data_IF_489302471232
#
_entry.id   IF_489302471232
#
_cell.length_a   1.000
_cell.length_b   1.000
_cell.length_c   1.000
_cell.angle_alpha   90.00
_cell.angle_beta   90.00
_cell.angle_gamma   90.00
#
_symmetry.space_group_name_H-M   'P 1'
#
loop_
_entity.id
_entity.type
_entity.pdbx_description
1 polymer ?
#
# COMPACT_ATOMS: atom_id res chain seq x y z
N UNK A 1 -28.66 -2.27 -18.32
CA UNK A 1 -28.93 -1.18 -16.98
C UNK A 1 -27.95 -1.22 -15.47
N UNK A 2 -27.71 -0.31 -15.66
CA UNK A 2 -25.88 -0.08 -14.83
C UNK A 2 -27.07 -0.60 -13.03
N UNK A 3 -27.00 -1.94 -12.58
CA UNK A 3 -27.52 -2.40 -11.56
C UNK A 3 -26.76 -1.45 -10.11
N UNK A 4 -27.17 -0.63 -9.43
CA UNK A 4 -26.68 0.77 -8.70
C UNK A 4 -26.83 -0.13 -7.67
N UNK A 5 -25.60 -0.58 -6.86
CA UNK A 5 -25.53 -1.37 -5.87
C UNK A 5 -24.72 0.06 -4.19
N UNK A 6 -25.16 -0.55 -3.30
CA UNK A 6 -24.98 0.25 -1.64
C UNK A 6 -24.32 -0.67 -1.61
N UNK A 7 -22.85 -0.49 -1.21
CA UNK A 7 -21.57 -1.04 -0.69
C UNK A 7 -21.45 -0.58 0.23
N UNK A 8 -21.38 -1.23 1.37
CA UNK A 8 -20.14 -1.24 2.63
C UNK A 8 -18.94 -1.51 2.41
N UNK A 9 -17.88 -0.81 2.95
CA UNK A 9 -16.39 -1.03 2.50
C UNK A 9 -15.93 -1.16 4.51
N UNK A 10 -15.54 -2.38 4.80
CA UNK A 10 -15.30 -2.56 5.73
C UNK A 10 -13.50 -2.61 5.68
N UNK A 11 -12.63 -1.92 6.68
CA UNK A 11 -11.33 -1.50 6.62
C UNK A 11 -10.91 -0.71 5.29
N UNK A 12 -12.27 0.44 5.78
CA UNK A 12 -12.27 1.43 4.52
C UNK A 12 -10.40 2.68 4.67
N UNK A 13 -10.21 2.36 5.93
CA UNK A 13 -8.75 3.16 6.14
C UNK A 13 -7.75 2.72 5.92
N UNK A 14 -7.62 1.13 5.43
CA UNK A 14 -6.72 0.05 5.38
C UNK A 14 -6.27 0.14 3.39
N UNK A 15 -5.23 -0.49 3.25
CA UNK A 15 -4.64 -0.71 2.12
C UNK A 15 -5.25 -1.07 0.59
N UNK A 16 -6.17 -2.11 0.82
CA UNK A 16 -7.42 -2.20 -0.53
C UNK A 16 -8.61 -1.48 -0.33
N UNK A 17 -9.09 -1.48 1.35
CA UNK A 17 -10.47 -0.33 1.16
C UNK A 17 -10.43 0.79 0.73
N UNK A 18 -9.13 1.56 1.15
CA UNK A 18 -9.52 3.01 0.69
C UNK A 18 -8.93 3.17 -0.87
N UNK A 19 -8.62 2.23 -1.31
CA UNK A 19 -8.34 1.90 -3.10
C UNK A 19 -9.94 1.46 -4.12
N UNK A 20 -10.66 0.99 -2.94
CA UNK A 20 -11.59 0.11 -3.60
C UNK A 20 -12.89 1.19 -3.49
N UNK A 21 -13.06 2.23 -2.55
CA UNK A 21 -14.15 2.76 -2.28
C UNK A 21 -14.07 3.82 -3.28
N UNK A 22 -12.95 5.01 -3.92
CA UNK A 22 -13.22 5.62 -5.23
C UNK A 22 -13.24 4.88 -6.59
N UNK A 23 -12.74 3.71 -6.33
CA UNK A 23 -13.20 2.49 -7.77
C UNK A 23 -14.76 1.99 -7.73
N UNK A 24 -15.62 1.77 -6.53
CA UNK A 24 -16.75 1.52 -6.40
C UNK A 24 -18.10 2.93 -6.72
N UNK A 25 -17.37 3.72 -6.48
CA UNK A 25 -17.89 4.93 -6.89
C UNK A 25 -17.60 5.48 -8.37
N UNK A 26 -16.62 5.07 -8.61
CA UNK A 26 -16.44 5.65 -10.85
C UNK A 26 -17.35 4.46 -11.48
N UNK A 27 -17.49 3.58 -11.01
CA UNK A 27 -18.45 2.14 -11.49
C UNK A 27 -19.89 2.59 -11.35
N UNK A 28 -19.83 3.27 -10.77
CA UNK A 28 -21.35 3.95 -10.55
C UNK A 28 -22.32 3.60 -9.29
N UNK A 29 -21.39 3.02 -8.34
CA UNK A 29 -22.44 2.22 -6.55
C UNK A 29 -22.23 3.59 -6.39
N UNK A 30 -23.27 2.91 -4.93
CA UNK A 30 -22.67 4.00 -3.92
C UNK A 30 -21.94 3.50 -2.80
N UNK A 31 -21.11 4.44 -1.89
CA UNK A 31 -20.10 3.22 -1.20
C UNK A 31 -20.75 4.21 0.51
N UNK A 32 -20.91 3.63 1.25
CA UNK A 32 -20.52 3.48 3.00
C UNK A 32 -19.17 2.73 3.19
N UNK A 33 -18.61 3.68 3.97
CA UNK A 33 -17.33 3.69 4.73
C UNK A 33 -17.53 3.36 6.05
N UNK A 34 -16.75 2.17 6.63
CA UNK A 34 -17.28 1.61 7.95
C UNK A 34 -15.85 1.79 8.51
N UNK A 35 -15.39 2.71 9.09
CA UNK A 35 -14.47 2.99 9.89
C UNK A 35 -14.79 3.71 12.04
N UNK A 36 -13.82 2.54 12.39
CA UNK A 36 -13.65 2.99 14.09
C UNK A 36 -13.86 4.54 14.15
N UNK A 37 -12.68 5.02 13.51
CA UNK A 37 -12.58 6.53 13.47
C UNK A 37 -12.73 7.26 11.99
N UNK A 38 -13.94 7.65 12.27
CA UNK A 38 -14.35 8.55 10.72
C UNK A 38 -13.18 9.30 10.53
N UNK A 39 -12.69 10.51 11.24
CA UNK A 39 -12.20 11.20 10.84
C UNK A 39 -10.54 10.80 10.34
N UNK A 40 -10.52 9.78 10.02
CA UNK A 40 -9.21 9.00 9.63
C UNK A 40 -9.56 9.24 7.67
N UNK A 41 -10.54 9.52 7.28
CA UNK A 41 -11.50 9.87 6.23
C UNK A 41 -11.47 10.27 5.67
N UNK A 42 -11.55 11.86 6.48
CA UNK A 42 -12.22 13.48 5.95
C UNK A 42 -11.59 13.75 5.28
N UNK A 43 -10.14 13.96 4.66
CA UNK A 43 -9.82 14.17 4.04
C UNK A 43 -9.35 13.46 2.32
N UNK A 44 -10.43 12.41 2.62
CA UNK A 44 -10.11 11.22 0.97
C UNK A 44 -10.91 12.50 0.21
N UNK A 45 -11.01 12.69 -1.20
CA UNK A 45 -11.39 13.21 -2.00
C UNK A 45 -12.77 12.59 -2.41
N UNK A 46 -12.48 10.88 -2.45
CA UNK A 46 -14.12 10.77 -3.00
C UNK A 46 -15.08 10.68 -1.43
N UNK A 47 -15.07 11.03 -0.38
CA UNK A 47 -15.76 11.54 0.09
C UNK A 47 -16.43 12.79 0.30
N UNK A 48 -16.31 13.68 -1.00
CA UNK A 48 -17.00 14.60 -1.14
C UNK A 48 -18.05 14.25 -2.36
N UNK A 49 -18.10 13.07 -2.68
CA UNK A 49 -19.14 12.23 -3.79
C UNK A 49 -20.14 12.33 -2.60
N UNK A 50 -21.51 12.52 -3.24
CA UNK A 50 -22.31 12.75 -3.15
C UNK A 50 -23.49 11.24 -2.43
N UNK A 51 -22.83 10.06 -3.56
CA UNK A 51 -22.79 8.92 -3.64
C UNK A 51 -21.78 7.92 -2.16
N UNK A 52 -20.94 8.75 -1.82
CA UNK A 52 -20.39 8.44 -0.59
C UNK A 52 -20.54 8.77 1.09
N UNK A 53 -20.51 8.14 1.71
CA UNK A 53 -20.57 8.10 3.56
C UNK A 53 -19.78 7.41 4.02
N UNK A 54 -19.35 8.33 4.87
CA UNK A 54 -18.45 7.76 5.99
C UNK A 54 -19.40 7.36 7.41
N UNK A 55 -19.53 6.34 7.85
CA UNK A 55 -19.80 5.82 9.08
C UNK A 55 -19.02 5.17 10.05
N UNK A 56 -19.63 5.12 11.39
CA UNK A 56 -19.23 4.47 12.40
C UNK A 56 -19.06 2.90 12.64
N UNK A 57 -18.44 2.41 13.35
CA UNK A 57 -18.74 0.93 13.64
C UNK A 57 -17.28 0.20 13.61
N UNK A 58 -18.16 -1.19 14.67
CA UNK A 58 -16.55 -1.87 15.43
C UNK A 58 -17.37 -3.22 15.26
N UNK A 59 -16.60 -3.56 14.36
CA UNK A 59 -16.60 -5.49 13.71
C UNK A 59 -17.05 -6.26 15.38
N UNK A 60 -16.47 -5.79 16.64
CA UNK A 60 -16.92 -6.81 17.64
C UNK A 60 -18.21 -6.26 18.54
N UNK A 61 -18.41 -4.79 17.80
CA UNK A 61 -20.09 -4.59 18.40
C UNK A 61 -21.07 -4.63 17.46
N UNK A 62 -21.63 -6.17 17.02
CA UNK A 62 -22.77 -6.03 16.07
C UNK A 62 -24.14 -5.28 16.24
N UNK A 63 -24.19 -4.42 17.54
CA UNK A 63 -25.16 -3.47 16.79
C UNK A 63 -25.06 -2.34 15.82
N UNK A 64 -23.51 -1.83 16.76
CA UNK A 64 -23.18 -1.07 15.23
C UNK A 64 -22.87 -1.46 13.94
N UNK A 65 -22.96 -2.44 13.42
CA UNK A 65 -22.97 -2.90 12.37
C UNK A 65 -24.43 -3.17 11.79
N UNK A 66 -25.33 -3.73 12.46
CA UNK A 66 -26.85 -3.77 11.93
C UNK A 66 -27.26 -2.27 11.16
N UNK A 67 -26.96 -0.76 12.28
CA UNK A 67 -26.92 0.49 12.18
C UNK A 67 -26.68 0.87 10.67
N UNK A 68 -25.11 0.26 10.67
CA UNK A 68 -24.07 0.60 9.60
C UNK A 68 -24.73 -0.34 8.33
N UNK A 69 -25.22 -1.57 8.19
CA UNK A 69 -25.71 -2.33 7.48
C UNK A 69 -27.25 -1.65 6.85
N UNK A 70 -27.71 -0.79 7.00
CA UNK A 70 -29.29 -0.77 6.82
C UNK A 70 -29.08 0.26 5.31
N UNK A 71 -30.03 -0.95 4.65
CA UNK A 71 -30.11 -0.46 2.99
C UNK A 71 -28.74 -0.42 2.45
N UNK A 72 -27.61 -1.98 2.95
CA UNK A 72 -26.59 -2.14 2.10
C UNK A 72 -26.98 -3.44 1.47
N UNK A 73 -26.63 -3.04 -0.01
CA UNK A 73 -26.58 -4.57 -0.94
C UNK A 73 -25.33 -5.43 -0.80
N UNK A 74 -24.14 -4.93 -0.74
CA UNK A 74 -23.10 -5.60 -1.03
C UNK A 74 -21.88 -5.13 0.32
N UNK A 75 -21.39 -6.17 1.04
CA UNK A 75 -20.70 -6.22 2.00
C UNK A 75 -19.11 -6.32 1.39
N UNK A 76 -18.10 -5.63 1.55
CA UNK A 76 -17.02 -6.11 1.38
C UNK A 76 -16.52 -5.98 2.80
N UNK A 77 -15.93 -7.44 3.22
CA UNK A 77 -15.45 -7.47 4.04
C UNK A 77 -13.53 -7.41 3.87
N UNK A 78 -12.84 -6.64 4.24
CA UNK A 78 -11.33 -6.27 3.73
C UNK A 78 -10.88 -6.04 5.38
N UNK A 79 -11.70 -6.19 6.61
CA UNK A 79 -10.44 -6.07 7.82
C UNK A 79 -9.76 -7.54 8.00
N UNK A 80 -8.27 -7.32 8.05
CA UNK A 80 -7.69 -8.51 8.48
C UNK A 80 -6.57 -8.32 9.40
N UNK A 81 -6.32 -8.91 11.21
CA UNK A 81 -5.77 -8.05 11.88
C UNK A 81 -4.42 -8.64 11.31
N UNK A 82 -3.32 -7.55 11.36
CA UNK A 82 -1.75 -8.02 10.77
C UNK A 82 -1.24 -8.27 12.33
N UNK A 83 -1.76 -8.52 13.58
CA UNK A 83 -1.24 -8.52 15.01
C UNK A 83 -0.79 -9.84 15.31
N UNK A 84 -0.07 -10.00 16.01
CA UNK A 84 0.57 -11.31 17.35
C UNK A 84 0.16 -11.69 18.27
N UNK A 85 -1.07 -10.61 18.27
CA UNK A 85 -2.12 -10.90 19.95
C UNK A 85 -2.33 -12.30 20.19
N UNK A 86 -2.51 -12.75 21.11
CA UNK A 86 -2.84 -14.57 21.46
C UNK A 86 -3.92 -14.39 20.66
N UNK A 87 -4.90 -13.96 20.89
CA UNK A 87 -6.68 -13.51 20.48
C UNK A 87 -6.91 -13.36 19.38
N UNK A 88 -5.67 -13.12 18.38
CA UNK A 88 -6.21 -12.46 17.18
C UNK A 88 -7.35 -13.31 16.14
N UNK A 89 -6.76 -14.51 16.27
CA UNK A 89 -7.92 -15.04 15.65
C UNK A 89 -9.44 -15.62 15.66
N UNK A 90 -9.40 -15.68 17.11
CA UNK A 90 -10.78 -15.66 17.78
C UNK A 90 -11.38 -14.32 17.76
N UNK A 91 -10.92 -12.82 18.01
CA UNK A 91 -11.25 -11.59 17.45
C UNK A 91 -11.77 -11.59 15.82
N UNK A 92 -11.23 -12.14 15.20
CA UNK A 92 -11.64 -12.23 13.28
C UNK A 92 -12.55 -13.28 13.33
N UNK A 93 -12.79 -14.50 14.04
CA UNK A 93 -13.50 -15.19 13.57
C UNK A 93 -15.02 -14.32 14.20
N UNK A 94 -14.95 -13.92 15.37
CA UNK A 94 -16.05 -13.38 15.95
C UNK A 94 -16.67 -12.12 15.19
N UNK A 95 -15.53 -11.16 14.30
CA UNK A 95 -15.90 -10.23 13.63
C UNK A 95 -16.60 -10.97 12.43
N UNK A 96 -16.08 -12.00 11.66
CA UNK A 96 -16.69 -12.65 11.04
C UNK A 96 -18.19 -12.73 11.21
N UNK A 97 -18.15 -13.67 11.98
CA UNK A 97 -19.54 -14.36 12.85
C UNK A 97 -20.69 -12.87 12.99
N UNK A 98 -19.91 -11.87 13.57
CA UNK A 98 -20.92 -10.40 13.55
C UNK A 98 -21.50 -9.92 12.16
N UNK A 99 -20.53 -10.11 11.18
CA UNK A 99 -20.67 -9.55 10.43
C UNK A 99 -21.90 -10.21 9.56
N UNK A 100 -21.50 -11.64 9.26
CA UNK A 100 -22.92 -12.22 8.83
C UNK A 100 -23.96 -12.16 9.51
N UNK A 101 -24.27 -12.05 10.84
CA UNK A 101 -25.59 -11.97 11.32
C UNK A 101 -26.05 -10.32 11.23
N UNK A 102 -25.25 -9.31 11.01
CA UNK A 102 -26.03 -7.94 10.40
C UNK A 102 -26.30 -8.30 9.13
N UNK A 103 -25.57 -8.36 8.42
CA UNK A 103 -25.85 -8.53 6.93
C UNK A 103 -27.16 -9.77 6.63
N UNK A 104 -27.24 -11.02 7.42
CA UNK A 104 -28.81 -11.69 7.45
C UNK A 104 -29.88 -10.40 8.45
N UNK A 105 -29.37 -9.83 9.15
CA UNK A 105 -30.52 -9.33 9.65
C UNK A 105 -31.08 -7.60 9.02
N UNK A 106 -30.03 -7.47 8.33
CA UNK A 106 -30.64 -6.18 7.09
C UNK A 106 -30.65 -6.60 6.01
N UNK A 107 -30.72 -7.96 5.52
CA UNK A 107 -30.96 -8.59 3.87
C UNK A 107 -30.32 -7.85 3.60
N UNK A 108 -29.20 -7.95 3.34
CA UNK A 108 -27.59 -7.49 2.60
C UNK A 108 -27.43 -9.05 1.44
N UNK A 109 -27.07 -8.25 0.32
CA UNK A 109 -27.74 -9.30 -0.87
C UNK A 109 -26.17 -10.40 -1.08
N UNK A 110 -24.74 -9.57 -0.63
CA UNK A 110 -23.95 -10.43 -0.75
C UNK A 110 -22.83 -10.13 0.06
N UNK A 111 -22.09 -10.74 0.70
CA UNK A 111 -20.70 -10.57 0.99
C UNK A 111 -19.73 -10.87 -0.29
N UNK A 112 -18.28 -10.03 -0.29
CA UNK A 112 -17.17 -9.82 -0.98
C UNK A 112 -16.01 -9.86 -0.37
N UNK A 113 -15.20 -10.94 0.18
CA UNK A 113 -14.15 -11.35 0.99
C UNK A 113 -12.77 -11.00 0.37
N UNK A 114 -11.53 -10.53 0.48
CA UNK A 114 -10.38 -10.92 0.08
C UNK A 114 -9.11 -11.72 1.42
N UNK A 115 -9.37 -13.03 0.97
CA UNK A 115 -8.52 -13.75 1.42
C UNK A 115 -7.01 -13.71 0.64
N UNK A 116 -5.89 -14.64 1.25
CA UNK A 116 -4.98 -15.15 0.42
C UNK A 116 -4.72 -16.18 0.03
N UNK A 117 -4.19 -16.59 -0.99
CA UNK A 117 -3.62 -17.78 -1.55
C UNK A 117 -3.17 -18.28 -0.53
N UNK A 118 -3.91 -19.71 -0.12
CA UNK A 118 -2.55 -20.66 0.65
C UNK A 118 -3.70 -22.28 -0.27
N UNK A 119 -2.17 -23.23 0.32
CA UNK A 119 -2.64 -24.41 -0.32
C UNK A 119 -2.96 -25.46 0.36
N UNK A 120 -3.92 -26.52 -0.53
CA UNK A 120 -4.63 -27.51 0.71
C UNK A 120 -3.61 -28.45 0.85
N UNK A 121 -4.17 -28.97 2.27
CA UNK A 121 -3.62 -30.17 2.65
C UNK A 121 -2.00 -29.98 3.59
N UNK A 122 -1.96 -28.68 3.21
CA UNK A 122 -0.30 -28.43 4.41
C UNK A 122 -1.09 -27.62 5.57
N UNK A 123 0.05 -27.50 6.49
CA UNK A 123 -0.26 -27.20 7.89
C UNK A 123 0.30 -25.63 7.41
N UNK A 124 -0.88 -24.62 7.67
CA UNK A 124 -0.72 -23.39 7.74
C UNK A 124 -0.44 -22.75 8.66
N UNK A 125 0.06 -21.03 8.88
CA UNK A 125 0.48 -20.67 9.21
C UNK A 125 -0.92 -20.24 10.47
N UNK A 126 -0.67 -19.65 12.10
CA UNK A 126 -1.78 -19.47 12.20
C UNK A 126 -2.67 -18.12 11.46
N UNK A 127 -2.00 -17.39 11.28
CA UNK A 127 -2.49 -16.38 10.40
C UNK A 127 -3.48 -16.33 9.08
N UNK A 128 -2.34 -17.19 8.66
CA UNK A 128 -3.28 -17.87 6.90
C UNK A 128 -4.13 -19.11 7.42
N UNK A 129 -4.08 -19.59 8.85
CA UNK A 129 -5.66 -20.56 9.23
C UNK A 129 -6.56 -19.63 9.29
N UNK A 130 -6.43 -18.49 10.32
CA UNK A 130 -7.78 -18.06 10.60
C UNK A 130 -7.84 -17.02 9.69
N UNK A 131 -7.35 -16.48 8.26
CA UNK A 131 -8.21 -15.44 7.11
C UNK A 131 -8.70 -17.15 6.36
N UNK A 132 -8.16 -17.74 6.26
CA UNK A 132 -8.80 -19.28 5.58
C UNK A 132 -10.55 -19.51 6.08
N UNK A 133 -10.29 -19.86 7.61
CA UNK A 133 -11.24 -19.94 9.12
C UNK A 133 -12.23 -18.48 8.55
N UNK A 134 -12.42 -17.50 8.35
CA UNK A 134 -13.19 -16.38 8.00
C UNK A 134 -13.53 -16.75 6.89
N UNK A 135 -12.55 -17.02 5.52
CA UNK A 135 -13.48 -17.28 3.98
C UNK A 135 -14.68 -18.28 4.39
N UNK A 136 -14.12 -19.39 5.24
CA UNK A 136 -15.30 -20.62 5.35
C UNK A 136 -16.72 -19.95 5.85
N UNK A 137 -16.22 -19.35 6.94
CA UNK A 137 -17.43 -18.28 8.20
C UNK A 137 -18.71 -17.82 6.94
N UNK A 138 -17.83 -16.88 6.39
CA UNK A 138 -19.00 -16.40 5.27
C UNK A 138 -19.13 -17.13 3.97
N UNK A 139 -18.69 -18.21 3.72
CA UNK A 139 -19.02 -18.53 2.70
C UNK A 139 -20.52 -20.10 2.91
N UNK A 140 -20.30 -20.19 4.03
CA UNK A 140 -20.78 -21.13 4.65
C UNK A 140 -22.14 -20.52 5.28
N UNK A 141 -22.02 -18.83 5.34
CA UNK A 141 -23.17 -18.42 5.65
C UNK A 141 -24.64 -18.90 4.34
N UNK A 142 -25.45 -17.75 4.84
CA UNK A 142 -26.46 -18.08 4.05
C UNK A 142 -27.02 -16.61 3.33
N UNK A 143 -25.95 -15.92 3.44
CA UNK A 143 -25.92 -15.02 2.59
C UNK A 143 -24.78 -15.12 1.11
N UNK A 144 -25.31 -14.88 0.12
CA UNK A 144 -24.20 -15.08 -0.67
C UNK A 144 -22.77 -14.04 -0.37
N UNK A 145 -21.35 -15.42 -0.70
CA UNK A 145 -20.30 -14.83 -0.36
C UNK A 145 -19.29 -15.16 -1.88
N UNK A 146 -18.45 -14.26 -2.00
CA UNK A 146 -17.76 -14.31 -2.85
C UNK A 146 -16.65 -13.91 -2.54
N UNK A 147 -15.62 -15.29 -1.83
CA UNK A 147 -14.65 -15.38 -1.23
C UNK A 147 -13.42 -15.00 -2.23
N UNK A 148 -12.98 -13.90 -2.43
CA UNK A 148 -11.55 -13.83 -3.21
C UNK A 148 -10.34 -14.29 -2.68
N UNK A 149 -9.64 -14.70 -3.22
CA UNK A 149 -8.34 -15.29 -2.83
C UNK A 149 -7.09 -14.97 -3.44
N UNK A 150 -6.48 -13.60 -3.28
CA UNK A 150 -5.69 -13.24 -3.83
C UNK A 150 -4.15 -13.75 -3.82
N UNK A 151 -3.33 -13.69 -4.57
CA UNK A 151 -2.01 -13.83 -4.56
C UNK A 151 -0.90 -12.40 -4.14
N UNK A 152 -0.02 -11.95 -3.47
CA UNK A 152 0.69 -11.00 -3.11
C UNK A 152 0.01 -10.11 -3.97
N UNK A 153 -0.40 -9.25 -3.69
CA UNK A 153 -0.76 -7.54 -3.89
C UNK A 153 0.44 -6.73 -4.11
N UNK A 154 0.55 -6.40 -5.63
CA UNK A 154 2.10 -5.50 -5.84
C UNK A 154 1.38 -4.38 -6.03
N UNK A 155 2.27 -2.87 -5.32
CA UNK A 155 1.50 -1.94 -5.30
C UNK A 155 2.16 -1.23 -4.23
N UNK A 156 2.38 0.03 -4.30
CA UNK A 156 2.65 1.18 -3.31
C UNK A 156 2.23 0.51 -2.12
N UNK A 157 2.72 0.54 -0.70
CA UNK A 157 1.83 0.67 0.05
C UNK A 157 1.16 -1.14 0.84
N UNK A 158 1.51 -2.05 -0.35
CA UNK A 158 1.51 -3.54 -0.26
C UNK A 158 2.44 -3.95 0.56
N UNK A 159 2.32 -4.54 1.72
CA UNK A 159 3.31 -5.06 3.36
C UNK A 159 4.29 -5.82 2.71
N UNK A 160 3.45 -6.83 1.61
CA UNK A 160 4.70 -7.25 1.66
C UNK A 160 5.69 -7.08 0.09
N UNK A 161 4.58 -6.56 -0.80
CA UNK A 161 5.75 -5.66 -1.73
C UNK A 161 6.86 -4.37 -1.11
N UNK A 162 6.13 -4.01 -0.29
CA UNK A 162 7.77 -3.01 0.58
C UNK A 162 8.61 -3.44 1.18
N UNK A 163 8.70 -5.17 1.66
CA UNK A 163 9.55 -6.00 2.10
C UNK A 163 10.13 -6.32 0.88
N UNK A 164 9.60 -6.23 0.06
CA UNK A 164 10.54 -7.24 -1.35
C UNK A 164 10.98 -5.70 -1.94
N UNK A 165 10.88 -4.86 -2.24
CA UNK A 165 11.04 -3.66 -2.20
C UNK A 165 12.63 -2.95 -1.23
N UNK A 166 12.38 -2.86 0.04
CA UNK A 166 13.11 -2.71 1.10
C UNK A 166 14.38 -3.77 1.31
N UNK A 167 14.18 -4.77 0.90
CA UNK A 167 15.02 -5.92 1.07
C UNK A 167 16.18 -5.68 -0.66
N UNK A 168 15.51 -5.35 -1.67
CA UNK A 168 15.97 -5.27 -2.56
C UNK A 168 17.20 -4.12 -2.90
N UNK A 169 15.97 -2.78 -2.39
CA UNK A 169 16.95 -2.05 -2.61
C UNK A 169 17.95 -1.37 -1.20
N UNK A 170 17.97 -2.30 -0.47
CA UNK A 170 19.36 -2.37 1.04
C UNK A 170 20.12 -3.07 0.83
N UNK A 171 20.10 -4.59 0.05
CA UNK A 171 20.84 -5.50 0.25
C UNK A 171 21.21 -5.60 -1.25
N UNK A 172 22.51 -5.60 -1.84
CA UNK A 172 22.88 -6.01 -2.71
C UNK A 172 23.38 -7.36 -2.87
N UNK A 173 23.81 -7.99 -1.48
CA UNK A 173 23.77 -9.11 -1.35
C UNK A 173 23.24 -9.66 -0.23
N UNK A 174 22.18 -11.10 0.25
CA UNK A 174 21.62 -11.08 2.02
C UNK A 174 21.47 -13.05 1.90
N UNK A 175 21.46 -13.03 2.54
CA UNK A 175 21.30 -14.78 3.58
C UNK A 175 19.98 -15.03 3.77
N UNK A 176 19.20 -16.13 2.96
CA UNK A 176 17.96 -16.05 2.59
C UNK A 176 17.74 -17.67 3.53
N UNK A 177 16.00 -17.50 3.60
CA UNK A 177 15.59 -19.04 4.14
C UNK A 177 15.68 -20.02 2.90
N UNK A 178 14.98 -21.01 3.11
CA UNK A 178 15.10 -21.94 2.28
C UNK A 178 13.64 -21.82 1.73
N UNK A 179 12.38 -20.96 1.85
CA UNK A 179 11.24 -20.61 1.52
C UNK A 179 11.74 -19.33 0.04
N UNK A 180 12.76 -18.72 0.01
CA UNK A 180 12.82 -18.25 -1.11
C UNK A 180 12.71 -18.43 -2.45
N UNK A 181 13.29 -19.94 -2.03
CA UNK A 181 12.65 -20.90 -3.54
C UNK A 181 11.01 -21.70 -3.78
N UNK A 182 10.16 -20.95 -2.78
CA UNK A 182 8.79 -21.11 -2.34
C UNK A 182 7.91 -20.57 -3.92
N UNK A 183 7.34 -20.67 -5.02
CA UNK A 183 6.26 -20.19 -5.41
C UNK A 183 4.94 -19.63 -5.51
N UNK A 184 4.89 -18.38 -5.77
CA UNK A 184 4.10 -17.28 -5.07
C UNK A 184 3.88 -16.62 -6.97
N UNK A 185 2.44 -16.59 -6.83
CA UNK A 185 2.04 -16.11 -7.62
C UNK A 185 1.29 -14.53 -7.50
N UNK A 186 2.21 -13.64 -7.78
CA UNK A 186 2.18 -11.98 -7.17
C UNK A 186 0.74 -11.63 -8.25
N UNK A 187 0.14 -11.01 -7.97
CA UNK A 187 -1.06 -10.07 -8.64
C UNK A 187 -1.17 -8.27 -8.55
N UNK A 188 -0.99 -7.57 -9.71
CA UNK A 188 -1.09 -6.34 -9.81
C UNK A 188 -2.18 -5.64 -8.24
N UNK A 189 -1.83 -4.76 -7.86
CA UNK A 189 -3.08 -4.05 -6.94
C UNK A 189 -4.31 -3.39 -8.06
N UNK A 190 -3.93 -3.42 -9.36
CA UNK A 190 -4.87 -2.54 -10.15
C UNK A 190 -5.92 -3.88 -10.51
N UNK A 191 -5.21 -4.96 -11.17
CA UNK A 191 -6.22 -6.31 -11.41
C UNK A 191 -7.05 -6.53 -10.19
N UNK A 192 -6.46 -6.43 -8.92
CA UNK A 192 -7.06 -6.85 -7.59
C UNK A 192 -8.00 -5.94 -7.52
N UNK A 193 -8.36 -4.73 -7.81
CA UNK A 193 -9.69 -3.62 -7.69
C UNK A 193 -10.23 -4.09 -8.87
N UNK A 194 -9.75 -4.32 -9.85
CA UNK A 194 -10.80 -5.21 -11.26
C UNK A 194 -11.44 -6.01 -10.57
N UNK A 195 -10.82 -6.85 -9.84
CA UNK A 195 -12.21 -8.21 -9.49
C UNK A 195 -12.73 -7.89 -8.17
N UNK A 196 -12.24 -6.98 -7.43
CA UNK A 196 -13.28 -6.32 -6.27
C UNK A 196 -14.68 -5.97 -6.95
N UNK A 197 -14.41 -4.61 -7.82
CA UNK A 197 -15.22 -4.15 -8.20
C UNK A 197 -16.14 -4.69 -8.93
N UNK A 198 -16.03 -5.37 -10.24
CA UNK A 198 -17.27 -6.50 -10.86
C UNK A 198 -17.78 -7.60 -9.85
N UNK A 199 -16.96 -7.68 -8.77
CA UNK A 199 -17.57 -9.21 -7.79
C UNK A 199 -18.94 -7.98 -7.33
N UNK A 200 -18.87 -7.23 -7.04
CA UNK A 200 -20.38 -6.67 -6.45
C UNK A 200 -21.55 -6.87 -7.49
N UNK A 201 -21.52 -7.35 -8.61
CA UNK A 201 -22.48 -7.76 -9.77
C UNK A 201 -22.16 -8.64 -10.28
N UNK A 202 -21.19 -9.31 -10.37
CA UNK A 202 -21.05 -10.80 -10.35
C UNK A 202 -22.26 -12.08 -10.20
N UNK A 203 -22.61 -12.18 -11.82
CA UNK A 203 -23.33 -13.74 -11.52
C UNK A 203 -22.46 -15.16 -10.89
N UNK A 204 -22.96 -15.56 -9.42
CA UNK A 204 -22.05 -16.79 -8.89
C UNK A 204 -22.67 -18.19 -8.83
N UNK A 205 -22.69 -19.20 -8.92
CA UNK A 205 -23.26 -20.36 -9.38
C UNK A 205 -23.55 -20.43 -8.09
N UNK A 206 -22.23 -20.41 -6.62
CA UNK A 206 -22.78 -20.49 -5.50
C UNK A 206 -21.53 -19.54 -4.69
N UNK A 207 -21.92 -19.84 -3.42
CA UNK A 207 -20.73 -19.36 -2.42
C UNK A 207 -19.58 -19.97 -2.18
N UNK A 208 -18.38 -19.67 -2.78
CA UNK A 208 -17.24 -20.38 -2.47
C UNK A 208 -15.71 -19.56 -2.50
N UNK A 209 -14.89 -19.92 -2.39
CA UNK A 209 -13.44 -19.24 -2.50
C UNK A 209 -13.16 -19.13 -4.28
N UNK A 210 -12.39 -17.84 -4.85
CA UNK A 210 -12.01 -18.02 -6.28
C UNK A 210 -10.89 -17.23 -6.23
N UNK A 211 -9.86 -18.12 -6.71
CA UNK A 211 -8.45 -17.66 -7.08
C UNK A 211 -8.33 -16.16 -7.66
N UNK A 212 -7.34 -15.52 -7.38
CA UNK A 212 -6.81 -14.35 -7.96
C UNK A 212 -5.70 -13.87 -8.03
N UNK A 213 -4.93 -13.97 -9.82
CA UNK A 213 -3.35 -14.03 -9.37
C UNK A 213 -2.95 -13.35 -10.59
N UNK A 214 -1.80 -12.39 -10.99
CA UNK A 214 -1.04 -12.16 -12.09
C UNK A 214 -0.80 -13.25 -13.06
N UNK A 215 -0.30 -13.23 -14.31
CA UNK A 215 0.27 -14.29 -15.43
C UNK A 215 1.56 -14.71 -14.60
N UNK A 216 2.18 -14.05 -13.94
CA UNK A 216 3.49 -14.71 -13.58
C UNK A 216 3.28 -15.84 -12.20
N UNK A 217 3.74 -16.86 -12.26
CA UNK A 217 4.22 -17.57 -11.27
C UNK A 217 5.51 -17.77 -10.87
N UNK A 218 6.56 -17.15 -10.34
CA UNK A 218 7.77 -17.07 -9.67
C UNK A 218 8.37 -17.72 -8.31
N UNK A 219 9.40 -17.58 -8.06
CA UNK A 219 9.75 -18.09 -6.57
C UNK A 219 10.07 -16.64 -6.43
N UNK A 220 10.35 -16.61 -4.43
CA UNK A 220 10.50 -14.99 -3.99
C UNK A 220 11.26 -14.70 -4.52
N UNK A 221 12.63 -15.31 -4.92
CA UNK A 221 13.87 -15.09 -5.13
C UNK A 221 13.98 -13.95 -6.53
N UNK A 222 13.30 -14.81 -7.43
CA UNK A 222 12.71 -14.14 -8.92
C UNK A 222 12.29 -13.02 -8.88
N UNK A 223 11.21 -12.71 -7.74
CA UNK A 223 10.93 -11.43 -7.49
C UNK A 223 11.77 -10.21 -6.92
N UNK A 224 12.78 -10.77 -6.39
CA UNK A 224 13.78 -9.62 -6.04
C UNK A 224 14.55 -9.44 -7.16
N UNK A 225 15.15 -10.86 -7.90
CA UNK A 225 15.86 -10.33 -8.85
C UNK A 225 14.68 -9.35 -10.16
N UNK A 226 13.83 -9.54 -10.46
CA UNK A 226 13.16 -8.92 -11.42
C UNK A 226 13.31 -7.44 -10.94
N UNK A 227 12.58 -7.44 -9.67
CA UNK A 227 12.72 -5.75 -9.27
C UNK A 227 13.75 -4.94 -8.91
N UNK A 228 14.98 -5.85 -8.49
CA UNK A 228 16.35 -5.08 -8.78
C UNK A 228 16.60 -5.18 -10.55
N UNK A 229 16.16 -5.45 -11.26
CA UNK A 229 16.70 -5.03 -12.68
C UNK A 229 15.32 -3.96 -13.43
N UNK A 230 14.02 -4.12 -12.83
CA UNK A 230 13.02 -2.81 -13.57
C UNK A 230 13.49 -1.83 -12.81
N UNK A 231 14.45 -1.56 -11.29
CA UNK A 231 14.56 -0.55 -10.47
C UNK A 231 16.13 -0.14 -10.67
N UNK A 232 16.35 -0.48 -11.86
CA UNK A 232 18.02 0.02 -12.33
C UNK A 232 19.18 -0.54 -11.57
N UNK A 233 19.04 -1.66 -10.43
CA UNK A 233 19.89 -1.98 -9.53
C UNK A 233 21.02 -2.96 -10.11
N UNK A 234 21.88 -2.54 -9.52
CA UNK A 234 23.37 -4.10 -9.73
C UNK A 234 21.91 -5.12 -9.16
N UNK A 235 22.73 -6.70 -9.66
CA UNK A 235 21.85 -8.19 -9.79
C UNK A 235 22.21 -8.52 -8.22
N UNK A 236 21.42 -8.83 -7.85
CA UNK A 236 21.40 -9.29 -6.11
C UNK A 236 21.28 -10.66 -5.81
N UNK A 237 22.92 -10.83 -5.04
CA UNK A 237 23.34 -12.55 -4.67
C UNK A 237 22.28 -12.70 -3.40
N UNK A 238 21.99 -13.82 -3.51
CA UNK A 238 20.64 -14.52 -2.51
C UNK A 238 21.61 -15.68 -1.92
N UNK A 239 22.46 -15.52 -0.63
CA UNK A 239 22.76 -17.44 0.19
C UNK A 239 21.50 -18.00 0.76
N UNK A 240 21.22 -19.13 0.06
CA UNK A 240 20.39 -20.14 0.97
C UNK A 240 20.83 -20.49 2.30
N UNK A 241 20.39 -20.60 3.53
CA UNK A 241 21.08 -20.78 4.60
C UNK A 241 19.88 -21.45 5.49
N UNK A 242 20.15 -23.24 5.24
CA UNK A 242 19.15 -24.02 5.81
C UNK A 242 18.35 -24.02 6.82
N UNK A 243 18.98 -23.29 8.25
CA UNK A 243 18.60 -23.21 9.39
C UNK A 243 18.30 -21.85 10.02
N UNK A 244 17.94 -20.93 8.47
CA UNK A 244 17.64 -19.54 9.03
C UNK A 244 16.14 -19.91 9.64
N UNK A 245 15.64 -19.87 10.77
CA UNK A 245 14.04 -19.59 11.13
C UNK A 245 13.27 -18.68 11.18
N UNK A 246 12.38 -18.53 10.80
CA UNK A 246 11.16 -17.37 10.40
C UNK A 246 11.82 -16.03 11.64
N UNK A 247 11.99 -16.65 13.31
CA UNK A 247 12.12 -15.90 14.07
C UNK A 247 13.14 -15.37 13.96
N UNK A 248 14.73 -15.73 13.91
CA UNK A 248 15.54 -15.57 13.33
C UNK A 248 15.26 -14.38 12.00
N UNK A 249 15.13 -14.92 11.28
CA UNK A 249 14.95 -13.81 9.50
C UNK A 249 14.04 -13.06 9.76
N UNK A 250 12.96 -12.96 11.00
CA UNK A 250 11.75 -11.77 11.24
C UNK A 250 12.70 -10.43 11.86
N UNK A 251 13.80 -11.00 12.96
CA UNK A 251 14.75 -9.74 14.17
C UNK A 251 15.58 -9.32 12.98
N UNK A 252 16.24 -10.06 12.07
CA UNK A 252 16.95 -9.37 10.64
C UNK A 252 16.52 -8.03 10.11
N UNK A 253 15.28 -8.75 8.96
CA UNK A 253 14.62 -7.99 8.71
C UNK A 253 14.24 -6.93 9.57
N UNK A 254 13.98 -6.60 10.16
CA UNK A 254 13.36 -5.60 11.09
C UNK A 254 14.90 -4.25 11.51
N UNK A 255 16.31 -5.09 11.33
CA UNK A 255 17.28 -4.36 10.89
C UNK A 255 17.04 -3.61 9.72
N UNK A 256 16.58 -3.85 8.61
CA UNK A 256 17.52 -3.69 7.30
C UNK A 256 16.38 -2.86 7.02
N UNK A 257 14.97 -2.91 7.12
CA UNK A 257 13.61 -2.66 6.63
C UNK A 257 12.85 -1.20 7.69
N UNK A 258 11.85 -0.44 7.58
CA UNK A 258 11.27 0.15 8.41
C UNK A 258 10.17 -0.65 8.83
N UNK A 259 9.88 -1.84 8.47
CA UNK A 259 8.44 -2.10 8.54
C UNK A 259 8.53 -2.45 9.94
N UNK A 260 7.44 -2.60 10.58
CA UNK A 260 7.32 -3.07 11.67
C UNK A 260 7.56 -4.83 12.48
N UNK A 261 8.37 -5.08 13.60
CA UNK A 261 8.28 -6.41 13.68
C UNK A 261 6.73 -7.10 13.90
N UNK A 262 5.68 -6.33 14.22
CA UNK A 262 4.36 -6.99 14.51
C UNK A 262 3.90 -7.96 13.15
N UNK A 263 4.10 -6.67 12.01
CA UNK A 263 3.71 -6.83 10.44
C UNK A 263 5.12 -7.99 9.98
N UNK A 264 6.51 -7.46 9.77
CA UNK A 264 7.25 -8.65 9.15
C UNK A 264 6.82 -10.14 9.73
N UNK A 265 6.53 -10.42 11.26
CA UNK A 265 6.73 -12.17 11.13
C UNK A 265 5.37 -12.75 10.19
N UNK A 266 4.15 -12.13 10.80
CA UNK A 266 3.25 -12.99 9.79
C UNK A 266 3.55 -13.19 8.52
N UNK A 267 4.46 -11.77 8.09
CA UNK A 267 4.55 -12.19 6.49
C UNK A 267 5.60 -12.99 5.79
N UNK A 268 6.43 -13.14 7.12
CA UNK A 268 7.79 -14.33 6.22
C UNK A 268 6.93 -15.63 6.70
N UNK A 269 6.30 -15.80 8.09
CA UNK A 269 5.36 -17.15 8.32
C UNK A 269 4.23 -17.40 6.80
N UNK A 270 4.18 -16.66 6.52
CA UNK A 270 3.15 -16.83 5.06
C UNK A 270 3.94 -16.93 3.88
N UNK A 271 5.15 -16.90 4.19
CA UNK A 271 6.16 -17.60 3.00
C UNK A 271 6.40 -18.70 3.01
N UNK A 272 6.57 -19.52 3.68
CA UNK A 272 6.29 -21.04 4.42
C UNK A 272 6.07 -21.64 3.29
N UNK A 273 4.68 -21.58 2.64
CA UNK A 273 4.33 -21.80 1.66
C UNK A 273 4.03 -21.35 0.29
N UNK A 274 3.84 -22.52 -0.46
CA UNK A 274 3.30 -22.02 -1.96
C UNK A 274 2.13 -21.51 -2.13
N UNK A 275 2.31 -20.01 -2.80
CA UNK A 275 0.58 -19.38 -3.13
C UNK A 275 0.94 -19.02 -4.40
N UNK A 276 -0.25 -19.91 -5.24
CA UNK A 276 -0.66 -19.83 -6.51
C UNK A 276 -1.82 -20.74 -6.45
N UNK A 277 -2.72 -20.07 -7.52
CA UNK A 277 -3.65 -20.32 -8.02
C UNK A 277 -3.90 -21.49 -8.50
N UNK A 278 -4.49 -22.26 -7.83
CA UNK A 278 -5.44 -23.91 -8.21
C UNK A 278 -5.77 -23.92 -9.50
N UNK A 279 -6.41 -22.80 -9.84
CA UNK A 279 -7.12 -22.78 -11.30
C UNK A 279 -7.58 -21.12 -11.94
N UNK A 280 -8.02 -21.57 -12.75
CA UNK A 280 -8.75 -20.23 -13.09
C UNK A 280 -10.28 -19.45 -13.46
N UNK A 281 -11.11 -20.51 -12.46
CA UNK A 281 -12.66 -19.92 -12.93
C UNK A 281 -13.50 -18.90 -12.76
N UNK A 282 -12.41 -18.48 -11.61
CA UNK A 282 -12.82 -16.79 -12.04
C UNK A 282 -13.07 -16.05 -12.82
N UNK A 283 -12.53 -16.40 -14.40
CA UNK A 283 -13.03 -16.17 -15.58
C UNK A 283 -14.08 -16.07 -16.02
N UNK A 284 -15.02 -17.28 -15.50
CA UNK A 284 -16.33 -17.86 -16.12
C UNK A 284 -17.23 -16.74 -15.42
N UNK A 285 -16.53 -16.04 -14.06
CA UNK A 285 -17.78 -15.07 -13.74
C UNK A 285 -17.42 -13.90 -13.37
N UNK A 286 -16.12 -13.36 -13.74
CA UNK A 286 -15.82 -12.10 -13.40
C UNK A 286 -14.60 -12.03 -15.26
N UNK A 287 -14.81 -11.75 -16.01
CA UNK A 287 -13.73 -10.95 -16.99
C UNK A 287 -12.45 -10.76 -16.68
N UNK A 288 -11.10 -11.09 -17.37
CA UNK A 288 -10.24 -10.14 -16.98
C UNK A 288 -9.98 -8.79 -17.36
N UNK A 289 -9.60 -8.01 -16.84
CA UNK A 289 -9.06 -6.39 -16.58
C UNK A 289 -9.16 -6.31 -18.58
N UNK A 290 -9.13 -5.30 -18.95
CA UNK A 290 -9.25 -4.91 -20.51
C UNK A 290 -7.84 -4.80 -20.42
N UNK A 291 -7.50 -5.26 -21.08
CA UNK A 291 -5.34 -5.42 -21.86
C UNK A 291 -5.09 -6.57 -21.07
N UNK A 292 -5.86 -7.55 -20.63
CA UNK A 292 -5.17 -8.63 -20.13
C UNK A 292 -4.51 -8.26 -18.55
N UNK A 293 -3.94 -9.46 -17.53
CA UNK A 293 -3.58 -9.23 -16.53
C UNK A 293 -2.33 -8.75 -16.37
N UNK A 294 -1.64 -7.95 -15.80
CA UNK A 294 -0.94 -7.08 -15.16
C UNK A 294 0.34 -7.93 -15.23
N UNK A 295 1.72 -8.00 -15.78
CA UNK A 295 2.82 -9.15 -15.61
C UNK A 295 3.57 -8.34 -14.30
N UNK A 296 4.14 -8.69 -13.56
CA UNK A 296 5.23 -8.70 -12.29
C UNK A 296 5.79 -6.92 -12.38
N UNK A 297 6.67 -7.87 -13.39
CA UNK A 297 7.59 -6.51 -13.77
C UNK A 297 6.65 -5.01 -14.35
N UNK A 298 5.90 -5.47 -15.19
CA UNK A 298 4.88 -3.91 -15.28
C UNK A 298 4.28 -3.44 -14.11
N UNK A 299 4.31 -4.25 -12.72
CA UNK A 299 3.58 -3.71 -11.81
C UNK A 299 4.61 -3.12 -10.66
N UNK A 300 5.58 -4.00 -10.97
CA UNK A 300 7.02 -2.87 -10.20
C UNK A 300 7.24 -1.35 -11.16
N UNK A 301 7.38 -1.75 -11.93
CA UNK A 301 7.75 -0.50 -12.91
C UNK A 301 6.82 0.75 -12.75
N UNK A 302 5.59 0.41 -12.96
CA UNK A 302 4.47 1.14 -12.86
C UNK A 302 4.48 2.05 -11.37
N UNK A 303 4.43 0.72 -10.08
CA UNK A 303 4.75 1.20 -8.64
C UNK A 303 6.02 2.30 -8.69
N UNK A 304 7.14 2.46 -9.37
CA UNK A 304 8.45 3.01 -9.10
C UNK A 304 8.54 4.47 -10.09
N UNK A 305 7.96 3.95 -11.17
CA UNK A 305 7.64 5.14 -12.55
C UNK A 305 7.37 6.66 -11.43
N UNK A 306 6.79 6.49 -10.18
CA UNK A 306 6.40 8.38 -9.49
C UNK A 306 7.73 8.52 -8.60
N UNK A 307 8.33 7.72 -7.83
CA UNK A 307 9.36 7.69 -7.00
C UNK A 307 10.65 8.70 -7.79
N UNK A 308 10.85 7.96 -9.17
CA UNK A 308 11.79 8.60 -10.21
C UNK A 308 11.68 9.86 -10.32
N UNK A 309 9.96 10.61 -10.51
CA UNK A 309 10.11 11.69 -10.87
C UNK A 309 9.67 13.17 -10.28
N UNK A 310 9.88 12.82 -8.81
CA UNK A 310 10.19 13.86 -7.54
C UNK A 310 8.78 14.23 -7.62
N UNK A 311 7.60 13.24 -7.62
CA UNK A 311 6.12 13.68 -7.60
C UNK A 311 6.30 13.80 -5.83
N UNK A 312 5.48 15.36 -5.49
CA UNK A 312 5.08 16.08 -4.14
C UNK A 312 4.88 14.70 -3.49
N UNK A 313 4.44 14.51 -2.11
CA UNK A 313 3.53 13.67 -1.32
C UNK A 313 2.71 12.93 -1.83
N UNK A 314 2.43 11.64 -1.24
CA UNK A 314 0.89 11.43 -1.30
C UNK A 314 0.56 12.51 -0.86
N UNK A 315 -0.67 13.11 -1.32
CA UNK A 315 -1.36 14.24 -1.11
C UNK A 315 -3.32 13.75 -1.48
N UNK A 316 -3.94 13.50 -0.67
CA UNK A 316 -5.38 13.33 -1.37
C UNK A 316 -6.09 13.88 -2.63
N UNK A 317 -5.85 14.96 -2.71
CA UNK A 317 -5.97 15.74 -4.10
C UNK A 317 -5.57 15.00 -5.06
N UNK A 318 -4.42 13.39 -5.43
CA UNK A 318 -4.18 12.91 -5.94
C UNK A 318 -4.33 11.04 -5.61
N UNK A 319 -5.71 11.12 -5.31
CA UNK A 319 -6.36 9.97 -4.37
C UNK A 319 -7.60 9.87 -5.13
N UNK A 320 -8.32 10.11 -6.35
CA UNK A 320 -9.23 10.28 -7.35
C UNK A 320 -8.85 8.69 -7.88
N UNK A 321 -10.30 8.92 -8.38
CA UNK A 321 -10.38 7.24 -9.00
C UNK A 321 -9.83 7.17 -10.77
N UNK A 322 -9.30 8.23 -10.88
CA UNK A 322 -7.89 8.12 -12.11
C UNK A 322 -6.68 8.36 -11.56
N UNK A 323 -6.36 8.22 -10.30
CA UNK A 323 -4.97 7.52 -10.07
C UNK A 323 -5.14 6.46 -10.06
N UNK A 324 -4.11 5.68 -10.22
CA UNK A 324 -3.90 4.15 -10.88
C UNK A 324 -3.65 3.71 -9.20
N UNK A 325 -3.81 2.17 -9.04
CA UNK A 325 -4.31 1.93 -7.79
C UNK A 325 -2.76 1.45 -7.13
N UNK A 326 -1.67 1.95 -8.28
CA UNK A 326 -0.58 1.24 -7.77
C UNK A 326 0.05 2.57 -7.18
N UNK A 327 -0.42 3.46 -7.30
CA UNK A 327 0.50 4.58 -6.74
C UNK A 327 -0.18 4.53 -4.83
N UNK A 328 0.85 5.56 -4.35
CA UNK A 328 0.89 5.83 -2.81
C UNK A 328 -0.08 6.44 -2.90
N UNK A 329 -1.47 6.41 -1.48
CA UNK A 329 -2.04 7.19 -1.05
C UNK A 329 -1.65 7.64 0.59
N UNK A 330 -2.55 8.24 0.90
CA UNK A 330 -2.15 9.07 2.39
C UNK A 330 -2.27 8.34 3.47
N UNK A 331 -2.98 7.46 3.49
CA UNK A 331 -3.21 5.86 4.15
C UNK A 331 -2.46 5.55 4.22
N UNK A 332 -1.67 5.36 3.04
CA UNK A 332 -0.07 4.34 3.13
C UNK A 332 0.46 4.64 4.31
N UNK A 333 0.97 3.43 4.96
CA UNK A 333 2.14 3.57 6.41
C UNK A 333 2.90 4.25 6.06
N UNK A 334 3.43 5.30 7.01
CA UNK A 334 5.22 5.93 6.86
C UNK A 334 6.19 5.38 6.54
N UNK A 335 6.02 3.92 6.24
CA UNK A 335 7.31 3.08 5.94
C UNK A 335 6.95 2.24 4.14
N UNK A 336 6.12 2.80 3.51
CA UNK A 336 5.96 2.80 2.47
C UNK A 336 6.92 3.65 1.41
N UNK A 337 7.20 2.86 0.12
CA UNK A 337 7.84 3.65 -0.88
C UNK A 337 9.04 4.37 -0.03
N UNK A 338 9.83 4.73 -0.89
CA UNK A 338 11.49 5.07 -0.96
C UNK A 338 11.26 6.08 0.57
N UNK A 339 12.42 5.40 1.76
CA UNK A 339 12.66 5.88 2.79
C UNK A 339 13.32 7.51 2.29
N UNK A 340 12.46 8.29 2.97
CA UNK A 340 12.87 9.47 2.46
C UNK A 340 13.00 10.18 4.12
N UNK A 341 14.07 11.71 4.58
CA UNK A 341 14.71 12.27 5.27
C UNK A 341 13.99 13.34 4.91
N UNK A 342 13.22 14.30 5.48
CA UNK A 342 12.80 15.59 5.17
C UNK A 342 13.23 16.39 6.21
N UNK A 343 12.89 17.47 6.46
CA UNK A 343 12.68 18.54 6.79
C UNK A 343 12.13 19.86 6.54
N UNK A 344 11.73 20.81 7.02
CA UNK A 344 11.01 22.17 6.45
C UNK A 344 10.93 22.77 7.18
N UNK A 345 11.02 24.14 6.44
CA UNK A 345 10.99 25.27 7.23
C UNK A 345 10.37 26.48 6.33
N UNK A 346 9.59 27.39 6.61
CA UNK A 346 9.11 28.44 6.37
C UNK A 346 9.43 29.81 6.81
N UNK A 347 9.82 30.56 5.78
CA UNK A 347 11.13 32.11 6.44
C UNK A 347 9.96 32.78 5.31
N UNK A 348 9.89 34.00 5.86
CA UNK A 348 9.81 35.47 4.77
C UNK A 348 10.60 35.62 4.57
N UNK A 349 10.82 36.04 3.31
CA UNK A 349 12.20 37.22 2.44
C UNK A 349 11.40 38.11 1.64
N UNK A 350 12.18 39.39 1.69
CA UNK A 350 11.64 40.67 1.16
C UNK A 350 12.60 40.61 -0.15
N UNK A 351 10.93 40.92 -1.51
CA UNK A 351 11.56 41.01 -2.61
C UNK A 351 10.97 39.91 -3.20
N UNK A 352 10.23 40.31 -4.35
CA UNK A 352 9.50 39.56 -5.34
C UNK A 352 9.86 38.01 -5.73
N UNK A 353 8.75 37.42 -5.68
CA UNK A 353 9.04 35.73 -6.14
C UNK A 353 9.74 35.44 -7.09
N UNK A 354 9.88 36.30 -8.11
CA UNK A 354 10.64 36.08 -9.30
C UNK A 354 12.47 36.54 -8.88
N UNK A 355 12.83 37.38 -8.22
CA UNK A 355 13.61 38.15 -7.64
C UNK A 355 14.79 36.90 -6.53
N UNK A 356 13.64 36.60 -5.99
CA UNK A 356 14.25 35.46 -4.80
C UNK A 356 14.14 33.81 -5.43
N UNK A 357 13.57 33.86 -7.01
CA UNK A 357 13.53 32.31 -7.68
C UNK A 357 14.88 32.42 -8.27
N UNK A 358 15.45 33.97 -8.79
CA UNK A 358 16.66 33.51 -9.78
C UNK A 358 17.69 33.48 -9.09
N UNK A 359 17.67 33.99 -6.98
CA UNK A 359 19.06 33.35 -6.85
C UNK A 359 18.78 31.95 -6.30
N UNK A 360 17.30 31.39 -5.87
CA UNK A 360 17.85 30.04 -5.66
C UNK A 360 18.45 29.08 -6.62
N UNK A 361 17.91 29.18 -8.12
CA UNK A 361 17.87 28.22 -8.71
C UNK A 361 20.06 28.04 -8.74
N UNK A 362 20.58 29.38 -8.38
CA UNK A 362 21.91 29.29 -8.62
C UNK A 362 22.50 27.97 -7.37
N UNK A 363 21.84 27.77 -7.13
CA UNK A 363 22.43 26.59 -5.54
C UNK A 363 22.70 25.14 -5.66
N UNK A 364 22.49 24.95 -6.96
CA UNK A 364 22.73 23.50 -7.60
C UNK A 364 22.21 23.01 -9.01
N UNK A 365 21.76 21.84 -9.29
CA UNK A 365 21.35 21.33 -10.36
C UNK A 365 19.56 21.28 -10.31
N UNK A 366 19.37 22.54 -11.22
CA UNK A 366 17.80 22.27 -11.17
C UNK A 366 17.34 21.44 -11.85
N UNK A 367 16.49 20.39 -11.04
CA UNK A 367 15.95 19.13 -11.67
C UNK A 367 14.06 19.03 -11.93
N UNK A 368 13.56 20.50 -11.36
CA UNK A 368 12.34 20.18 -11.57
C UNK A 368 11.79 21.82 -11.10
N UNK A 369 10.77 22.58 -12.19
CA UNK A 369 10.64 24.13 -11.88
C UNK A 369 9.10 24.28 -12.27
N UNK A 370 8.49 25.17 -11.42
CA UNK A 370 7.39 25.77 -12.11
C UNK A 370 7.61 27.08 -11.68
N UNK A 371 7.79 28.38 -12.02
CA UNK A 371 8.07 29.69 -12.02
C UNK A 371 6.99 30.27 -11.98
N UNK A 372 7.04 31.13 -10.72
CA UNK A 372 7.70 31.50 -9.89
C UNK A 372 7.59 30.74 -8.69
N UNK A 373 6.54 29.94 -8.42
CA UNK A 373 6.25 29.02 -7.55
C UNK A 373 6.52 27.99 -7.03
N UNK A 374 7.90 26.79 -7.39
CA UNK A 374 8.07 25.74 -7.32
C UNK A 374 9.10 25.49 -8.04
N UNK A 375 10.91 25.45 -7.12
CA UNK A 375 11.80 25.10 -7.89
C UNK A 375 12.45 23.82 -6.82
N UNK A 376 13.03 22.51 -7.40
CA UNK A 376 13.76 21.80 -7.33
C UNK A 376 14.93 21.82 -7.37
N UNK A 377 15.95 21.90 -6.49
CA UNK A 377 17.73 21.57 -6.85
C UNK A 377 18.12 20.17 -5.91
N UNK A 378 18.70 19.67 -7.05
CA UNK A 378 19.97 18.50 -6.48
C UNK A 378 21.18 19.52 -6.12
N UNK A 379 21.24 19.15 -4.84
CA UNK A 379 22.61 19.37 -4.02
C UNK A 379 23.65 18.74 -3.85
N UNK A 380 22.94 16.99 -3.81
CA UNK A 380 23.92 15.78 -3.69
C UNK A 380 23.73 14.76 -4.55
N UNK A 381 24.24 13.73 -5.24
CA UNK A 381 23.80 12.86 -6.03
C UNK A 381 25.48 12.20 -5.68
N UNK A 382 25.49 10.90 -4.61
CA UNK A 382 26.93 10.00 -4.61
C UNK A 382 26.65 8.57 -4.41
N UNK A 383 27.29 7.60 -3.60
CA UNK A 383 26.94 6.19 -2.95
C UNK A 383 26.30 6.48 -1.49
N UNK A 384 26.52 7.29 -1.30
CA UNK A 384 25.21 7.51 0.16
C UNK A 384 23.57 7.83 -0.09
N UNK A 385 23.34 8.64 -1.42
CA UNK A 385 22.55 9.29 -1.64
C UNK A 385 21.95 10.07 -2.93
N UNK A 386 20.73 10.45 -2.95
CA UNK A 386 20.72 11.99 -3.61
C UNK A 386 19.94 13.02 -2.30
N UNK A 387 20.12 14.00 -2.38
CA UNK A 387 19.57 15.28 -1.65
C UNK A 387 19.61 15.93 -2.52
N UNK A 388 18.03 16.51 -2.31
CA UNK A 388 17.15 17.67 -3.11
C UNK A 388 16.88 18.59 -2.09
N UNK A 389 17.11 19.99 -2.54
CA UNK A 389 16.53 21.26 -2.12
C UNK A 389 15.00 21.94 -2.83
N UNK A 390 13.99 21.70 -2.16
CA UNK A 390 12.76 22.14 -2.54
C UNK A 390 12.35 23.77 -2.30
N UNK A 391 12.12 24.62 -2.74
CA UNK A 391 11.33 26.02 -2.40
C UNK A 391 10.08 25.88 -3.24
N UNK A 392 8.98 26.03 -2.16
CA UNK A 392 7.55 26.56 -2.85
C UNK A 392 7.52 28.19 -2.62
N UNK A 393 7.13 29.16 -3.85
CA UNK A 393 7.53 30.36 -2.96
C UNK A 393 5.41 30.60 -3.06
N UNK A 394 5.60 31.82 -2.44
CA UNK A 394 3.83 32.08 -2.35
C UNK A 394 4.17 34.29 -1.91
N UNK A 395 3.85 34.66 -2.77
CA UNK A 395 3.70 36.13 -2.88
C UNK A 395 2.55 36.52 -1.85
N UNK A 396 3.06 37.06 -0.75
CA UNK A 396 1.88 38.08 0.39
C UNK A 396 1.49 39.23 -0.16
N UNK A 397 1.87 39.88 -0.96
CA UNK A 397 1.35 41.03 -1.40
C UNK A 397 1.70 42.27 -0.98
N UNK A 398 1.36 43.48 -1.04
CA UNK A 398 1.07 44.49 0.24
C UNK A 398 1.90 45.74 -0.76
N UNK A 399 2.47 46.85 -0.05
CA UNK A 399 2.79 48.08 -0.26
C UNK A 399 4.70 48.28 -0.92
N UNK A 400 5.41 46.92 -0.06
CA UNK A 400 6.24 46.11 -0.33
C UNK A 400 6.78 44.47 -0.54
N UNK A 401 7.40 44.36 -1.72
CA UNK A 401 7.44 42.83 -2.01
C UNK A 401 7.37 42.21 -1.01
N UNK A 402 6.73 41.12 -0.46
CA UNK A 402 7.45 40.02 0.07
C UNK A 402 7.02 38.60 0.02
N UNK A 403 7.77 37.74 0.21
CA UNK A 403 7.31 36.47 -0.63
C UNK A 403 7.86 35.41 0.61
N UNK A 404 6.80 34.66 1.01
CA UNK A 404 7.09 33.51 1.83
C UNK A 404 7.92 32.12 1.31
N UNK A 405 8.98 31.78 1.31
CA UNK A 405 9.60 30.76 1.09
C UNK A 405 9.66 29.71 2.12
N UNK A 406 8.44 28.54 1.52
CA UNK A 406 9.15 27.33 2.22
C UNK A 406 10.39 25.97 1.42
N UNK A 407 11.01 26.13 2.35
CA UNK A 407 12.41 25.08 2.03
C UNK A 407 11.89 23.90 2.61
N UNK A 408 11.72 22.87 1.65
CA UNK A 408 11.85 21.62 2.14
C UNK A 408 13.13 20.57 1.39
N UNK A 409 14.01 20.27 2.77
CA UNK A 409 15.55 19.30 2.09
C UNK A 409 15.18 17.82 2.26
N UNK A 410 15.41 17.12 1.28
CA UNK A 410 14.89 16.00 1.14
C UNK A 410 15.97 14.96 1.04
N UNK A 411 15.91 13.99 1.59
CA UNK A 411 17.34 12.96 1.57
C UNK A 411 16.79 11.71 1.00
N UNK A 412 17.05 11.25 -0.21
CA UNK A 412 17.19 9.93 -0.27
C UNK A 412 18.22 8.87 0.02
N UNK A 413 18.59 8.03 0.64
CA UNK A 413 19.65 7.44 1.17
C UNK A 413 19.85 6.16 -0.13
N UNK A 414 20.97 5.95 -0.22
CA UNK A 414 21.09 4.62 -1.31
C UNK A 414 21.38 3.07 -0.72
N UNK A 415 20.52 2.50 0.12
CA UNK A 415 20.89 1.29 0.32
C UNK A 415 20.94 1.38 2.25
N UNK A 416 21.90 0.66 2.63
CA UNK A 416 22.69 0.59 3.96
C UNK A 416 23.47 1.72 4.48
N UNK A 417 24.20 1.78 3.16
CA UNK A 417 25.55 2.57 3.76
C UNK A 417 24.90 4.63 3.71
N UNK A 418 23.78 4.68 2.88
CA UNK A 418 22.99 5.77 2.76
C UNK A 418 22.19 6.08 4.33
N UNK A 419 21.61 4.81 4.74
CA UNK A 419 21.17 4.84 6.24
C UNK A 419 21.88 5.03 7.21
N UNK A 420 22.81 4.55 7.14
CA UNK A 420 24.26 4.91 8.39
C UNK A 420 24.41 6.15 8.18
N UNK A 421 24.64 6.50 7.36
CA UNK A 421 25.55 7.85 6.79
C UNK A 421 24.47 8.80 7.82
N UNK A 422 22.99 8.90 7.09
CA UNK A 422 21.74 9.67 7.83
C UNK A 422 21.66 9.19 9.41
N UNK A 423 21.48 8.19 9.97
CA UNK A 423 21.65 8.06 11.18
C UNK A 423 22.47 8.39 11.87
N UNK A 424 23.89 7.85 11.68
CA UNK A 424 24.87 8.24 12.85
C UNK A 424 25.36 9.51 12.30
N UNK A 425 25.04 10.54 11.00
CA UNK A 425 25.61 11.46 11.04
C UNK A 425 24.88 12.57 11.78
N UNK A 426 23.61 12.12 12.21
CA UNK A 426 22.46 13.15 13.37
C UNK A 426 23.81 14.31 13.87
N UNK A 427 24.24 13.48 15.08
CA UNK A 427 24.67 14.61 16.01
C UNK A 427 26.19 15.42 15.21
N UNK A 428 26.38 15.00 14.15
CA UNK A 428 27.33 15.89 13.69
C UNK A 428 26.70 17.29 12.74
N UNK A 429 25.49 16.58 11.81
CA UNK A 429 24.47 17.37 10.95
C UNK A 429 24.16 18.84 12.59
N UNK A 430 23.91 18.57 13.69
CA UNK A 430 23.75 19.41 14.86
C UNK A 430 24.84 20.55 15.18
N UNK A 431 26.32 19.65 14.85
CA UNK A 431 27.04 20.41 15.13
C UNK A 431 27.94 20.86 13.45
N UNK A 432 26.98 20.87 13.05
CA UNK A 432 27.32 22.07 11.91
C UNK A 432 28.64 21.30 11.15
N UNK A 433 28.69 20.09 10.93
CA UNK A 433 30.05 19.37 10.32
C UNK A 433 29.74 19.21 8.92
N UNK A 434 30.19 19.61 7.78
CA UNK A 434 29.51 19.65 6.30
C UNK A 434 30.02 18.18 5.72
N UNK A 435 30.83 17.77 6.26
CA UNK A 435 31.16 15.98 5.79
C UNK A 435 29.72 15.00 6.25
N UNK A 436 28.85 15.72 7.18
CA UNK A 436 28.00 14.85 7.84
C UNK A 436 26.24 14.97 7.34
N UNK A 437 26.50 16.60 6.40
CA UNK A 437 25.25 17.29 6.11
C UNK A 437 24.97 16.99 4.38
N UNK A 438 24.15 15.96 3.82
CA UNK A 438 24.28 16.24 2.39
C UNK A 438 23.62 17.44 1.55
N UNK A 439 23.52 18.27 2.34
CA UNK A 439 22.96 19.46 1.90
C UNK A 439 23.54 21.01 1.96
N UNK A 440 24.93 20.38 2.50
CA UNK A 440 25.76 21.74 2.77
C UNK A 440 27.08 21.81 1.89
#
# INVERSE_FOLDING_TARGET
MNDTRTCLVTGATGYVGARLAPRLLDRGHRVRALARTPSKLADAPWTADPRAEVVQGDLSDRDSLVAAFDGVDVVYHLVHSMSTDADFATEERRSAENVVAAAQECGVSRIVYLGGLHPEGTELSEHLASRAEVGDILIESPVEAVALQAGTLIGSGSASFELIRHLTERLPAMTTPRWVSNKIQPIAVSDAMHYLVEAATAEVPSSRTWDIGGPDVLEYGDMMRIYAQVAGLRPRTMVVLPFLTPSVASRWVRFVTPIRGKIARPLIESLECDAVCRNRDIDSIIPRPPGGLTPYSRAVAETLNRAERGAAPATWAKAAADVPASEPIPTDPDWAGEEVFETSTTTVENGSADEIWDSLERRGQVVGEKRPEFLRVRVSEDSRGNGFIEYALRDLGGDSPRTEVTTTCRFFPHGIVGLAYWRLGGPFRALGVPSADPFH
#
